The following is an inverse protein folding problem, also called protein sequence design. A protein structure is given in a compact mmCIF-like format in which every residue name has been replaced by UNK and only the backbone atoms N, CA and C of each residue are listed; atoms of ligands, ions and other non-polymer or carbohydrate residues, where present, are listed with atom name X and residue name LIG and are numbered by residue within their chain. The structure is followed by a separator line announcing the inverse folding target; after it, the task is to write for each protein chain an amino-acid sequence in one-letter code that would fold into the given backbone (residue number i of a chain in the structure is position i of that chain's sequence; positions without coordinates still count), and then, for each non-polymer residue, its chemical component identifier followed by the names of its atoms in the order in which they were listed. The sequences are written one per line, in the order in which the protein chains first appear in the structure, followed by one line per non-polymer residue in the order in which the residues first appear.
data_IF_773774674768
#
_entry.id   IF_773774674768
#
_cell.length_a   1.000
_cell.length_b   1.000
_cell.length_c   1.000
_cell.angle_alpha   90.00
_cell.angle_beta   90.00
_cell.angle_gamma   90.00
#
_symmetry.space_group_name_H-M   'P 1'
#
loop_
_entity.id
_entity.type
_entity.pdbx_description
1 polymer ?
#
# COMPACT_ATOMS: atom_id res chain seq x y z
N UNK A 1 -60.03 -16.53 -2.75
CA UNK A 1 -59.48 -15.48 -2.99
C UNK A 1 -58.30 -15.83 -3.17
N UNK A 2 -58.06 -15.17 -4.22
CA UNK A 2 -56.81 -15.75 -4.90
C UNK A 2 -55.93 -13.99 -4.21
N UNK A 3 -54.87 -14.12 -3.17
CA UNK A 3 -54.01 -13.05 -2.87
C UNK A 3 -53.11 -12.86 -3.97
N UNK A 4 -53.26 -11.75 -4.78
CA UNK A 4 -52.32 -11.29 -5.76
C UNK A 4 -51.28 -10.39 -5.38
N UNK A 5 -50.00 -11.49 -5.15
CA UNK A 5 -48.78 -10.71 -4.49
C UNK A 5 -48.54 -10.40 -5.93
N UNK A 6 -49.19 -8.72 -6.21
CA UNK A 6 -48.26 -7.80 -7.07
C UNK A 6 -46.89 -7.85 -6.13
N UNK A 7 -46.15 -8.54 -6.65
CA UNK A 7 -44.64 -7.84 -5.93
C UNK A 7 -44.46 -6.85 -6.76
N UNK A 8 -44.17 -5.52 -5.94
CA UNK A 8 -44.16 -4.41 -6.94
C UNK A 8 -42.47 -4.29 -7.83
N UNK A 9 -42.73 -4.58 -8.79
CA UNK A 9 -41.92 -4.24 -10.10
C UNK A 9 -40.81 -3.44 -9.77
N UNK A 10 -41.24 -2.49 -9.22
CA UNK A 10 -40.05 -1.36 -8.48
C UNK A 10 -39.46 -1.51 -7.45
N UNK A 11 -39.51 -2.54 -6.57
CA UNK A 11 -39.15 -3.29 -5.75
C UNK A 11 -38.46 -4.40 -5.77
N UNK A 12 -38.42 -5.09 -6.57
CA UNK A 12 -37.70 -6.05 -7.35
C UNK A 12 -36.71 -5.79 -8.04
N UNK A 13 -36.84 -4.52 -8.80
CA UNK A 13 -35.77 -3.54 -10.02
C UNK A 13 -34.88 -2.90 -8.78
N UNK A 14 -35.24 -2.20 -7.24
CA UNK A 14 -34.39 -1.64 -6.82
C UNK A 14 -32.97 -2.55 -5.57
N UNK A 15 -33.74 -3.89 -5.32
CA UNK A 15 -33.12 -4.77 -4.94
C UNK A 15 -32.20 -5.32 -5.69
N UNK A 16 -32.73 -5.83 -7.06
CA UNK A 16 -31.76 -6.31 -8.23
C UNK A 16 -30.38 -5.34 -8.37
N UNK A 17 -30.79 -3.91 -8.72
CA UNK A 17 -30.35 -2.83 -8.69
C UNK A 17 -28.81 -2.57 -7.59
N UNK A 18 -29.32 -3.00 -6.28
CA UNK A 18 -28.46 -3.00 -4.45
C UNK A 18 -27.53 -3.81 -4.84
N UNK A 19 -27.78 -4.74 -5.13
CA UNK A 19 -27.31 -6.48 -5.24
C UNK A 19 -26.15 -6.33 -6.20
N UNK A 20 -26.61 -5.74 -7.63
CA UNK A 20 -25.75 -5.58 -9.00
C UNK A 20 -24.84 -4.61 -8.25
N UNK A 21 -24.91 -3.84 -7.54
CA UNK A 21 -24.06 -2.47 -6.95
C UNK A 21 -23.06 -3.10 -5.79
N UNK A 22 -23.68 -3.56 -4.85
CA UNK A 22 -22.82 -4.58 -4.40
C UNK A 22 -21.84 -5.51 -4.60
N UNK A 23 -21.97 -6.15 -5.72
CA UNK A 23 -21.34 -6.86 -5.94
C UNK A 23 -20.26 -6.37 -7.04
N UNK A 24 -20.29 -5.35 -7.90
CA UNK A 24 -19.49 -4.64 -8.21
C UNK A 24 -18.63 -4.20 -7.31
N UNK A 25 -18.80 -3.08 -6.17
CA UNK A 25 -18.38 -2.83 -5.18
C UNK A 25 -17.50 -4.12 -4.46
N UNK A 26 -17.96 -5.28 -4.30
CA UNK A 26 -16.92 -6.26 -3.64
C UNK A 26 -15.27 -6.56 -4.60
N UNK A 27 -16.20 -6.48 -5.93
CA UNK A 27 -15.08 -6.46 -7.12
C UNK A 27 -13.91 -5.67 -7.56
N UNK A 28 -14.43 -4.72 -7.48
CA UNK A 28 -13.38 -3.19 -7.04
C UNK A 28 -12.59 -3.22 -5.72
N UNK A 29 -12.98 -3.76 -4.76
CA UNK A 29 -12.11 -3.68 -3.81
C UNK A 29 -11.21 -4.87 -3.15
N UNK A 30 -11.82 -5.98 -4.22
CA UNK A 30 -10.60 -7.36 -4.17
C UNK A 30 -9.87 -6.70 -5.13
N UNK A 31 -10.11 -6.13 -5.87
CA UNK A 31 -9.13 -6.02 -7.22
C UNK A 31 -8.18 -5.19 -6.68
N UNK A 32 -8.32 -4.09 -6.34
CA UNK A 32 -7.68 -3.13 -5.27
C UNK A 32 -6.89 -3.59 -4.50
N UNK A 33 -7.36 -4.33 -3.59
CA UNK A 33 -6.59 -4.82 -2.53
C UNK A 33 -5.48 -5.89 -2.92
N UNK A 34 -5.71 -6.59 -3.73
CA UNK A 34 -4.90 -7.92 -4.76
C UNK A 34 -3.34 -6.97 -5.80
N UNK A 35 -4.03 -5.73 -6.31
CA UNK A 35 -2.97 -4.93 -6.59
C UNK A 35 -2.12 -3.95 -5.82
N UNK A 36 -2.47 -3.44 -4.68
CA UNK A 36 -1.90 -2.80 -3.43
C UNK A 36 -1.00 -3.77 -2.62
N UNK A 37 -1.25 -5.29 -2.38
CA UNK A 37 -0.31 -5.92 -2.10
C UNK A 37 0.38 -7.09 -2.82
N UNK A 38 0.54 -6.78 -4.46
CA UNK A 38 1.67 -6.77 -4.95
C UNK A 38 2.40 -5.87 -5.23
N UNK A 39 2.16 -4.23 -5.07
CA UNK A 39 2.84 -3.31 -5.39
C UNK A 39 3.88 -2.78 -3.91
N UNK A 40 3.47 -3.73 -2.80
CA UNK A 40 3.84 -3.18 -1.55
C UNK A 40 4.72 -4.78 -1.51
N UNK A 41 4.73 -5.75 -2.35
CA UNK A 41 5.98 -6.93 -2.28
C UNK A 41 7.18 -6.15 -2.80
N UNK A 42 6.82 -5.32 -4.29
CA UNK A 42 7.97 -4.39 -5.20
C UNK A 42 8.72 -3.98 -4.02
N UNK A 43 7.43 -2.78 -3.42
CA UNK A 43 8.27 -1.52 -2.45
C UNK A 43 9.03 -2.10 -1.55
N UNK A 44 8.79 -3.16 -0.71
CA UNK A 44 9.47 -3.64 0.47
C UNK A 44 10.61 -4.01 0.02
N UNK A 45 10.94 -4.94 -1.36
CA UNK A 45 11.98 -5.61 -1.61
C UNK A 45 13.21 -4.41 -2.09
N UNK A 46 12.68 -2.90 -2.97
CA UNK A 46 13.13 -2.09 -3.36
C UNK A 46 14.10 -1.57 -2.13
N UNK A 47 12.96 -1.30 -0.89
CA UNK A 47 13.32 -0.22 -0.19
C UNK A 47 14.54 -1.21 1.13
N UNK A 48 14.67 -2.66 0.79
CA UNK A 48 15.27 -3.59 1.62
C UNK A 48 16.95 -3.50 1.10
N UNK A 49 16.52 -3.44 -0.80
CA UNK A 49 18.23 -3.67 -1.32
C UNK A 49 18.91 -2.20 -1.34
N UNK A 50 17.78 -0.92 -1.29
CA UNK A 50 18.59 0.12 -0.93
C UNK A 50 18.88 0.50 0.63
N UNK A 51 18.53 -0.56 1.63
CA UNK A 51 19.05 -0.48 2.94
C UNK A 51 20.35 -0.96 2.94
N UNK A 52 20.39 -2.17 2.47
CA UNK A 52 21.89 -3.05 2.36
C UNK A 52 22.97 -2.24 1.89
N UNK A 53 22.42 -1.12 0.71
CA UNK A 53 23.41 -0.41 -0.20
C UNK A 53 24.00 0.60 0.29
N UNK A 54 22.73 1.34 1.48
CA UNK A 54 23.28 2.23 2.40
C UNK A 54 24.38 1.79 3.74
N UNK A 55 24.11 0.52 4.22
CA UNK A 55 24.83 -0.66 5.00
C UNK A 55 26.30 -0.35 4.48
N UNK A 56 26.27 -1.08 3.31
CA UNK A 56 28.03 -1.35 2.78
C UNK A 56 28.19 0.01 2.25
N UNK A 57 27.62 1.45 1.80
CA UNK A 57 28.31 2.94 1.73
C UNK A 57 29.16 3.31 3.39
N UNK A 58 28.13 2.84 4.24
CA UNK A 58 28.71 3.54 5.95
C UNK A 58 29.80 2.94 6.46
N UNK A 59 29.99 1.66 5.78
CA UNK A 59 31.64 0.75 5.87
C UNK A 59 32.84 1.56 5.43
N UNK A 60 32.52 1.74 4.16
CA UNK A 60 33.25 2.25 2.91
C UNK A 60 33.98 3.77 3.76
N UNK A 61 32.80 4.61 3.69
CA UNK A 61 33.22 6.22 4.49
C UNK A 61 33.95 5.74 6.14
N UNK A 62 33.42 5.13 6.81
CA UNK A 62 33.81 5.05 8.16
C UNK A 62 35.61 4.67 8.15
N UNK A 63 35.75 4.06 7.34
CA UNK A 63 36.94 3.40 7.26
C UNK A 63 37.83 4.77 6.17
N UNK A 64 37.72 5.58 5.54
CA UNK A 64 38.29 6.80 4.82
C UNK A 64 38.81 8.04 5.53
N UNK A 65 39.26 7.80 6.93
CA UNK A 65 40.25 8.95 7.66
C UNK A 65 41.41 9.10 7.30
N UNK A 66 41.16 10.98 7.30
CA UNK A 66 42.44 11.34 6.10
C UNK A 66 43.27 11.18 6.39
N UNK A 67 44.17 10.55 5.77
CA UNK A 67 46.18 10.50 5.99
C UNK A 67 46.52 12.18 5.72
N UNK A 68 47.66 12.55 6.49
CA UNK A 68 47.71 14.09 6.05
C UNK A 68 48.14 14.76 4.70
N UNK A 69 48.02 14.48 3.56
CA UNK A 69 49.07 15.31 2.64
C UNK A 69 47.56 15.39 1.51
N UNK A 70 46.85 14.18 1.59
CA UNK A 70 45.77 13.99 0.58
C UNK A 70 43.90 15.13 1.10
N UNK A 71 44.33 15.72 1.90
CA UNK A 71 43.22 16.03 2.24
C UNK A 71 41.75 17.06 2.15
N UNK A 72 42.50 17.61 0.93
CA UNK A 72 41.35 18.59 0.53
C UNK A 72 40.84 17.64 -0.69
N UNK A 73 41.21 16.91 -1.73
CA UNK A 73 40.69 15.66 -2.34
C UNK A 73 39.65 14.89 -2.09
N UNK A 74 40.51 14.17 -0.98
CA UNK A 74 40.04 13.05 -0.20
C UNK A 74 38.69 13.63 0.95
N UNK A 75 38.76 14.96 1.40
CA UNK A 75 37.30 15.52 1.81
C UNK A 75 36.44 15.72 1.38
N UNK A 76 36.42 15.94 -0.49
CA UNK A 76 35.50 16.38 -1.39
C UNK A 76 34.85 14.97 -1.69
N UNK A 77 35.27 13.83 -1.83
CA UNK A 77 35.44 12.64 -1.91
C UNK A 77 34.32 11.86 -1.41
N UNK A 78 34.85 12.39 0.41
CA UNK A 78 33.98 11.71 1.62
C UNK A 78 32.56 12.35 1.14
N UNK A 79 32.73 14.12 0.84
CA UNK A 79 31.34 14.80 1.18
C UNK A 79 30.49 14.49 -0.05
N UNK A 80 31.24 13.73 -1.35
CA UNK A 80 29.93 13.24 -2.60
C UNK A 80 29.50 11.97 -2.08
N UNK A 81 30.55 11.10 -0.84
CA UNK A 81 29.80 9.83 -0.72
C UNK A 81 28.66 9.93 0.00
N UNK A 82 28.97 10.68 1.27
CA UNK A 82 27.81 10.77 2.62
C UNK A 82 26.28 11.92 1.79
N UNK A 83 26.87 12.53 0.73
CA UNK A 83 25.94 13.12 -0.25
C UNK A 83 24.91 12.25 -0.80
N UNK A 84 25.84 11.37 -1.42
CA UNK A 84 24.62 10.02 -1.79
C UNK A 84 24.04 9.32 -0.82
N UNK A 85 24.99 9.13 -0.43
CA UNK A 85 24.22 8.07 1.09
C UNK A 85 23.23 8.63 1.56
N UNK A 86 23.16 9.93 2.14
CA UNK A 86 22.22 11.13 2.11
C UNK A 86 20.79 10.75 1.24
N UNK A 87 21.17 10.43 0.17
CA UNK A 87 19.90 10.51 -0.98
C UNK A 87 19.08 9.72 -0.67
N UNK A 88 19.91 8.17 -0.73
CA UNK A 88 19.63 6.76 -0.79
C UNK A 88 18.81 6.85 0.66
N UNK A 89 19.45 7.28 2.27
CA UNK A 89 18.27 7.10 3.09
C UNK A 89 16.76 8.20 2.58
N UNK A 90 16.83 9.16 2.05
CA UNK A 90 15.26 9.99 1.87
C UNK A 90 14.66 9.26 1.09
N UNK A 91 15.10 8.08 0.05
CA UNK A 91 14.71 7.67 -0.73
C UNK A 91 14.01 5.88 0.45
N UNK A 92 14.95 5.54 0.76
CA UNK A 92 14.22 4.73 2.25
C UNK A 92 13.07 5.38 2.88
N UNK A 93 13.18 6.44 3.02
CA UNK A 93 12.06 7.09 4.07
C UNK A 93 10.67 7.47 3.12
N UNK A 94 10.82 7.55 2.31
CA UNK A 94 9.76 7.78 1.25
C UNK A 94 9.33 6.72 0.62
N UNK A 95 10.07 5.63 0.52
CA UNK A 95 9.53 4.52 0.31
C UNK A 95 8.97 3.31 1.70
N UNK A 96 8.84 4.07 2.68
CA UNK A 96 8.76 3.74 4.06
C UNK A 96 7.30 4.30 4.29
N UNK A 97 6.91 5.66 4.10
CA UNK A 97 6.08 6.20 4.35
C UNK A 97 4.86 5.82 3.41
N UNK A 98 5.61 5.48 1.83
CA UNK A 98 4.57 5.08 0.80
C UNK A 98 3.93 3.46 0.84
N UNK A 99 4.94 2.44 1.87
CA UNK A 99 4.60 0.98 2.34
C UNK A 99 3.56 1.26 3.12
N UNK A 100 3.57 2.45 4.39
CA UNK A 100 2.77 2.49 5.40
C UNK A 100 1.46 2.82 4.74
N UNK A 101 1.39 4.04 3.62
CA UNK A 101 0.09 4.34 3.16
C UNK A 101 -0.86 3.03 2.51
N UNK A 102 -0.09 2.16 1.79
CA UNK A 102 -0.85 1.19 1.01
C UNK A 102 -0.91 0.04 2.11
N UNK A 103 -0.51 -0.35 3.08
CA UNK A 103 -0.96 -1.05 4.27
C UNK A 103 -1.77 -0.99 4.90
N UNK A 104 -2.04 0.91 5.20
CA UNK A 104 -3.47 1.83 5.63
C UNK A 104 -4.70 1.39 5.10
N UNK A 105 -4.35 1.83 3.91
CA UNK A 105 -5.22 1.94 2.64
C UNK A 105 -5.61 0.34 2.10
N UNK A 106 -5.05 -0.68 2.29
CA UNK A 106 -5.32 -2.17 2.35
C UNK A 106 -6.75 -2.65 3.54
N UNK A 107 -5.95 -2.22 5.15
CA UNK A 107 -6.73 -2.39 5.97
C UNK A 107 -8.18 -1.30 6.13
N UNK A 108 -8.19 0.04 5.31
CA UNK A 108 -9.18 0.35 5.34
C UNK A 108 -10.42 -0.45 4.13
N UNK A 109 -10.01 -0.68 3.09
CA UNK A 109 -10.66 -1.39 1.74
C UNK A 109 -11.06 -3.05 2.27
N UNK A 110 -10.02 -3.78 3.15
CA UNK A 110 -10.88 -4.75 4.09
C UNK A 110 -11.83 -4.46 4.96
N UNK A 111 -12.00 -3.52 5.84
CA UNK A 111 -12.56 -2.88 6.36
C UNK A 111 -13.97 -2.82 5.94
N UNK A 112 -13.91 -2.05 4.74
CA UNK A 112 -15.39 -1.69 4.20
C UNK A 112 -16.11 -3.22 3.33
N UNK A 113 -15.31 -4.28 3.26
CA UNK A 113 -15.71 -5.18 2.54
C UNK A 113 -16.53 -6.16 3.49
N UNK A 114 -15.72 -6.44 5.12
CA UNK A 114 -16.45 -6.78 5.52
C UNK A 114 -17.57 -6.69 6.46
N UNK A 115 -18.09 -4.72 6.50
CA UNK A 115 -19.28 -4.14 6.60
C UNK A 115 -20.12 -4.87 6.12
N UNK A 116 -19.85 -4.66 4.68
CA UNK A 116 -20.67 -4.74 3.72
C UNK A 116 -21.66 -6.46 3.67
N UNK A 117 -20.57 -7.35 3.79
CA UNK A 117 -20.85 -8.64 4.03
C UNK A 117 -21.35 -9.38 5.16
N UNK A 118 -21.78 -8.26 6.06
CA UNK A 118 -22.46 -7.97 7.29
C UNK A 118 -23.65 -7.47 7.05
N UNK A 119 -24.20 -6.52 6.36
CA UNK A 119 -24.95 -6.28 5.91
C UNK A 119 -26.11 -6.78 5.13
N UNK A 120 -25.33 -7.89 4.21
CA UNK A 120 -25.70 -8.13 3.35
C UNK A 120 -26.61 -9.65 3.95
N UNK A 121 -25.90 -10.22 5.43
CA UNK A 121 -26.62 -11.58 5.68
C UNK A 121 -27.98 -10.40 6.65
N UNK A 122 -27.11 -9.37 6.93
CA UNK A 122 -28.67 -9.04 8.41
C UNK A 122 -29.58 -8.70 7.15
N UNK A 123 -29.70 -8.64 6.11
CA UNK A 123 -30.75 -8.28 4.83
C UNK A 123 -31.35 -9.44 4.76
N UNK A 124 -30.82 -10.94 4.38
CA UNK A 124 -31.21 -12.02 4.31
C UNK A 124 -31.97 -12.22 5.39
N UNK A 125 -31.85 -12.03 6.72
CA UNK A 125 -32.58 -13.01 7.34
C UNK A 125 -33.48 -11.47 8.41
N UNK A 126 -33.87 -10.96 7.37
CA UNK A 126 -35.15 -10.02 7.55
C UNK A 126 -36.30 -10.46 6.72
N UNK A 127 -36.37 -11.47 5.87
CA UNK A 127 -37.08 -11.62 4.40
C UNK A 127 -37.55 -12.87 4.89
#
# INVERSE_FOLDING_TARGET
MASSSSNNINEIKDVTSSHIMSTEFKIFVNNRITQDKRCLIRYVEERNELRKKVEASQDTISMSEPQTLLKKKTRAIIGCMVETQKRDRNRINLLTALINDIIDGIHEMEGQAKFMEIQEQASSDED
#
